data_IF_621351726850
#
_entry.id   IF_621351726850
#
_cell.length_a   1.000
_cell.length_b   1.000
_cell.length_c   1.000
_cell.angle_alpha   90.00
_cell.angle_beta   90.00
_cell.angle_gamma   90.00
#
_symmetry.space_group_name_H-M   'P 1'
#
loop_
_entity.id
_entity.type
_entity.pdbx_description
1 polymer ?
#
# COMPACT_ATOMS: atom_id res chain seq x y z
N UNK A 1 11.20 -23.56 -10.00
CA UNK A 1 9.93 -23.72 -9.13
C UNK A 1 8.97 -22.84 -9.86
N UNK A 2 8.34 -23.06 -10.18
CA UNK A 2 6.96 -22.07 -10.78
C UNK A 2 5.91 -21.64 -9.25
N UNK A 3 6.95 -20.14 -9.13
CA UNK A 3 6.43 -19.38 -8.37
C UNK A 3 5.25 -18.31 -8.49
N UNK A 4 4.27 -18.78 -7.89
CA UNK A 4 2.94 -17.61 -8.10
C UNK A 4 3.36 -16.70 -7.48
N UNK A 5 3.05 -15.36 -8.73
CA UNK A 5 2.87 -14.38 -8.03
C UNK A 5 1.54 -13.45 -8.18
N UNK A 6 1.23 -12.99 -7.12
CA UNK A 6 0.31 -12.47 -6.79
C UNK A 6 0.03 -10.83 -7.46
N UNK A 7 -1.00 -10.34 -7.53
CA UNK A 7 -1.53 -8.81 -8.22
C UNK A 7 -2.03 -7.94 -7.10
N UNK A 8 -2.31 -7.45 -6.47
CA UNK A 8 -3.11 -6.19 -5.51
C UNK A 8 -3.77 -5.05 -6.85
N UNK A 9 -4.56 -4.81 -6.74
CA UNK A 9 -5.27 -3.87 -7.70
C UNK A 9 -5.45 -2.46 -6.81
N UNK A 10 -4.84 -1.48 -7.11
CA UNK A 10 -5.04 -0.06 -6.75
C UNK A 10 -5.52 0.99 -7.39
N UNK A 11 -6.34 0.57 -8.56
CA UNK A 11 -7.59 1.31 -9.55
C UNK A 11 -8.43 2.09 -8.77
N UNK A 12 -8.70 1.76 -7.68
CA UNK A 12 -10.23 2.78 -7.15
C UNK A 12 -9.53 3.62 -5.98
N UNK A 13 -8.28 3.30 -5.43
CA UNK A 13 -7.59 4.25 -4.70
C UNK A 13 -5.97 5.39 -5.46
N UNK A 14 -5.43 4.66 -5.33
CA UNK A 14 -3.90 5.34 -6.14
C UNK A 14 -4.22 5.71 -7.69
N UNK A 15 -4.56 5.18 -8.48
CA UNK A 15 -4.76 5.49 -9.71
C UNK A 15 -5.76 6.86 -9.84
N UNK A 16 -6.87 7.17 -9.18
CA UNK A 16 -7.51 7.78 -9.19
C UNK A 16 -7.43 8.73 -8.63
N UNK A 17 -6.31 8.81 -7.71
CA UNK A 17 -5.94 9.64 -6.88
C UNK A 17 -4.87 10.45 -7.61
N UNK A 18 -4.00 9.57 -8.29
CA UNK A 18 -3.15 10.35 -9.32
C UNK A 18 -3.65 11.61 -10.21
N UNK A 19 -4.42 10.67 -10.70
CA UNK A 19 -5.16 10.84 -12.66
C UNK A 19 -6.28 12.09 -12.44
N UNK A 20 -7.23 11.12 -11.62
CA UNK A 20 -8.15 12.20 -11.40
C UNK A 20 -8.63 13.43 -10.17
N UNK A 21 -7.39 13.60 -9.20
CA UNK A 21 -7.47 14.53 -8.43
C UNK A 21 -7.90 14.12 -7.12
N UNK A 22 -8.00 12.68 -6.96
CA UNK A 22 -8.95 11.80 -5.96
C UNK A 22 -10.39 12.32 -5.82
N UNK A 23 -11.18 12.46 -7.24
CA UNK A 23 -12.40 12.70 -7.06
C UNK A 23 -13.66 11.57 -8.28
N UNK A 24 -12.86 10.35 -7.85
CA UNK A 24 -13.95 8.95 -8.13
C UNK A 24 -14.83 9.10 -6.87
N UNK A 25 -16.18 9.15 -6.56
CA UNK A 25 -17.36 9.11 -6.41
C UNK A 25 -17.28 7.41 -6.19
N UNK A 26 -18.38 7.23 -4.73
CA UNK A 26 -18.36 5.95 -4.39
C UNK A 26 -19.42 5.93 -5.20
N UNK A 27 -20.43 6.50 -5.93
CA UNK A 27 -21.15 6.13 -6.94
C UNK A 27 -20.57 4.98 -7.95
N UNK A 28 -19.41 5.95 -8.59
CA UNK A 28 -18.48 5.30 -9.57
C UNK A 28 -17.77 4.48 -9.60
N UNK A 29 -18.12 3.65 -8.17
CA UNK A 29 -16.97 2.19 -7.61
C UNK A 29 -17.88 1.49 -8.06
N UNK A 30 -19.34 1.77 -8.21
CA UNK A 30 -20.56 0.59 -8.17
C UNK A 30 -20.10 -0.63 -9.13
N UNK A 31 -19.81 -0.58 -10.56
CA UNK A 31 -19.96 -1.29 -11.16
C UNK A 31 -18.97 -1.96 -11.62
N UNK A 32 -17.58 -1.53 -10.85
CA UNK A 32 -16.19 -1.96 -11.08
C UNK A 32 -16.24 -2.86 -9.68
N UNK A 33 -16.46 -2.19 -8.61
CA UNK A 33 -16.00 -3.10 -7.16
C UNK A 33 -16.37 -4.53 -8.05
N UNK A 34 -17.44 -4.74 -7.96
CA UNK A 34 -18.11 -6.34 -8.17
C UNK A 34 -17.23 -6.94 -9.23
N UNK A 35 -16.82 -6.39 -10.21
CA UNK A 35 -15.67 -7.18 -11.11
C UNK A 35 -14.12 -7.33 -10.59
N UNK A 36 -13.68 -5.87 -9.94
CA UNK A 36 -12.42 -6.32 -9.24
C UNK A 36 -12.45 -7.13 -8.11
N UNK A 37 -13.74 -7.37 -7.50
CA UNK A 37 -13.61 -8.29 -6.35
C UNK A 37 -13.42 -10.12 -6.68
N UNK A 38 -14.00 -10.69 -8.56
CA UNK A 38 -13.86 -11.69 -8.94
C UNK A 38 -12.74 -11.81 -9.82
N UNK A 39 -12.02 -10.99 -10.03
CA UNK A 39 -10.77 -10.92 -10.84
C UNK A 39 -9.35 -11.71 -10.13
N UNK A 40 -9.25 -11.91 -8.68
CA UNK A 40 -8.23 -12.68 -8.46
C UNK A 40 -7.49 -11.89 -7.53
N UNK A 41 -7.26 -10.72 -7.40
CA UNK A 41 -6.34 -10.25 -6.82
C UNK A 41 -6.32 -10.63 -4.88
N UNK A 42 -5.10 -10.64 -4.80
CA UNK A 42 -4.71 -11.45 -3.60
C UNK A 42 -5.70 -9.89 -2.21
N UNK A 43 -5.44 -8.68 -2.76
CA UNK A 43 -6.42 -7.42 -2.49
C UNK A 43 -6.72 -6.12 -2.75
N UNK A 44 -7.39 -5.28 -2.47
CA UNK A 44 -7.97 -4.39 -3.12
C UNK A 44 -7.78 -2.88 -2.65
N UNK A 45 -6.80 -1.69 -2.91
CA UNK A 45 -6.71 -0.39 -2.14
C UNK A 45 -8.17 0.06 -2.55
N UNK A 46 -8.46 0.38 -1.14
CA UNK A 46 -9.65 1.12 -1.63
C UNK A 46 -9.73 2.40 -0.59
N UNK A 47 -8.92 2.77 0.20
CA UNK A 47 -9.04 4.02 1.40
C UNK A 47 -7.33 4.39 1.93
N UNK A 48 -6.98 5.45 1.30
CA UNK A 48 -5.65 6.11 2.30
C UNK A 48 -5.49 7.55 1.37
N UNK A 49 -4.26 7.92 2.13
CA UNK A 49 -3.40 9.33 1.92
C UNK A 49 -5.06 10.58 1.68
N UNK A 50 -4.84 10.85 0.36
CA UNK A 50 -6.01 11.89 0.26
C UNK A 50 -7.43 11.08 -0.08
N UNK A 51 -7.15 10.25 -0.17
CA UNK A 51 -8.87 9.49 -0.41
C UNK A 51 -10.12 10.10 0.37
N UNK A 52 -9.63 9.92 1.71
CA UNK A 52 -10.04 9.74 3.16
C UNK A 52 -10.49 11.55 3.40
N UNK A 53 -9.59 12.48 2.94
CA UNK A 53 -9.69 14.08 3.25
C UNK A 53 -10.79 14.06 2.37
N UNK A 54 -10.44 14.01 0.55
CA UNK A 54 -11.47 14.23 -0.57
C UNK A 54 -12.82 14.02 -0.42
N UNK A 55 -13.19 12.99 0.41
CA UNK A 55 -14.70 12.25 0.25
C UNK A 55 -15.30 13.58 1.56
N UNK A 56 -14.44 14.26 2.39
CA UNK A 56 -14.92 14.73 3.64
C UNK A 56 -14.98 16.65 2.11
N UNK A 57 -14.04 16.77 2.57
CA UNK A 57 -13.83 18.47 1.69
C UNK A 57 -14.29 18.82 0.61
N UNK A 58 -14.27 17.62 -0.47
CA UNK A 58 -14.82 17.52 -2.09
C UNK A 58 -15.75 16.98 -2.30
N UNK A 59 -15.97 15.81 -1.96
CA UNK A 59 -17.31 15.00 -2.74
C UNK A 59 -18.46 15.14 -1.68
N UNK A 60 -18.15 15.59 -0.63
CA UNK A 60 -19.29 15.72 0.72
C UNK A 60 -19.56 14.15 0.71
N UNK A 61 -18.82 12.95 0.77
CA UNK A 61 -19.32 11.94 1.43
C UNK A 61 -18.96 11.76 2.41
N UNK A 62 -18.99 10.47 3.11
CA UNK A 62 -18.40 9.99 4.79
C UNK A 62 -17.62 8.89 4.52
N UNK A 63 -16.38 9.09 4.39
CA UNK A 63 -15.20 7.87 3.93
C UNK A 63 -15.11 6.75 5.20
N UNK A 64 -15.82 6.97 6.08
CA UNK A 64 -16.05 5.59 6.77
C UNK A 64 -18.01 4.88 5.88
N UNK A 65 -19.04 5.61 5.70
CA UNK A 65 -19.43 4.66 4.65
C UNK A 65 -19.39 4.41 3.72
N UNK A 66 -18.29 5.24 2.92
CA UNK A 66 -17.59 4.17 1.55
C UNK A 66 -17.12 2.97 1.87
N UNK A 67 -16.32 2.75 3.19
CA UNK A 67 -16.01 1.60 3.63
C UNK A 67 -16.51 0.52 3.48
N UNK A 68 -18.13 0.76 4.48
CA UNK A 68 -19.01 0.26 4.46
C UNK A 68 -19.38 -0.62 3.58
N UNK A 69 -20.04 0.42 2.43
CA UNK A 69 -20.81 0.17 0.87
C UNK A 69 -19.41 -0.54 0.22
N UNK A 70 -18.22 -0.45 0.39
CA UNK A 70 -17.35 -0.93 -0.43
C UNK A 70 -17.41 -2.59 -0.16
N UNK A 71 -17.25 -2.55 1.19
CA UNK A 71 -17.35 -3.59 2.02
C UNK A 71 -18.62 -4.85 1.60
N UNK A 72 -19.44 -4.18 1.16
CA UNK A 72 -20.79 -5.21 0.93
C UNK A 72 -20.86 -5.13 -0.72
N UNK A 73 -20.01 -4.59 -1.46
CA UNK A 73 -20.06 -5.28 -2.92
C UNK A 73 -18.70 -5.58 -3.20
N UNK A 74 -17.38 -5.94 -2.13
CA UNK A 74 -16.63 -6.97 -2.10
C UNK A 74 -16.55 -7.70 -0.94
N UNK A 75 -16.73 -9.35 -1.84
CA UNK A 75 -17.36 -9.78 -0.25
C UNK A 75 -16.10 -10.99 -0.03
N UNK A 76 -15.74 -11.26 -0.98
CA UNK A 76 -14.08 -12.55 -1.36
C UNK A 76 -12.56 -12.03 -1.04
N UNK A 77 -12.62 -10.72 -1.42
CA UNK A 77 -11.34 -9.83 -1.52
C UNK A 77 -10.76 -8.65 -0.27
N UNK A 78 -10.23 -9.11 0.43
CA UNK A 78 -9.73 -8.05 1.45
C UNK A 78 -9.66 -6.65 0.53
N UNK A 79 -10.48 -5.89 1.37
CA UNK A 79 -9.92 -4.36 1.15
C UNK A 79 -8.99 -3.97 2.13
N UNK A 80 -8.16 -2.64 1.23
CA UNK A 80 -6.97 -2.05 1.96
C UNK A 80 -7.49 -0.60 2.24
N UNK A 81 -6.88 -0.69 3.90
CA UNK A 81 -6.53 1.03 4.37
C UNK A 81 -5.66 1.27 3.97
N UNK A 82 -5.10 2.35 3.71
CA UNK A 82 -3.50 3.10 3.53
C UNK A 82 -3.28 4.17 4.58
N UNK A 83 -2.19 4.35 5.31
CA UNK A 83 -1.74 5.26 6.19
C UNK A 83 -0.55 5.56 6.35
N UNK A 84 -0.12 6.95 6.42
CA UNK A 84 0.77 7.47 6.83
C UNK A 84 1.31 7.63 8.35
N UNK A 85 1.46 6.29 8.50
CA UNK A 85 1.84 6.49 9.77
C UNK A 85 1.23 6.69 11.09
N UNK A 86 1.79 7.49 11.92
CA UNK A 86 1.02 8.54 13.54
C UNK A 86 0.19 9.41 12.61
N UNK A 87 0.49 10.06 11.37
CA UNK A 87 -0.13 11.33 10.69
C UNK A 87 -1.87 10.56 9.49
N UNK A 88 -1.79 9.41 9.75
CA UNK A 88 -2.79 8.84 9.27
C UNK A 88 -2.92 9.33 7.85
N UNK A 89 -4.15 10.19 7.95
CA UNK A 89 -4.50 10.48 6.59
C UNK A 89 -4.09 11.53 6.50
N UNK A 90 -3.34 12.48 6.97
CA UNK A 90 -3.30 13.99 7.23
C UNK A 90 -1.69 14.43 7.23
N UNK A 91 -0.99 15.53 7.40
CA UNK A 91 0.50 15.54 7.43
C UNK A 91 0.56 16.10 8.47
N UNK A 92 -0.29 15.92 9.98
CA UNK A 92 0.00 16.09 11.40
C UNK A 92 0.13 14.82 12.25
N UNK A 93 1.01 14.99 13.13
CA UNK A 93 0.82 13.64 14.32
C UNK A 93 -0.35 13.55 15.10
N UNK A 94 -0.95 12.33 14.75
CA UNK A 94 -1.68 12.24 15.88
C UNK A 94 -1.65 11.54 17.26
N UNK A 95 -2.31 11.61 18.28
CA UNK A 95 -1.98 11.07 19.32
C UNK A 95 -2.19 9.59 19.48
N UNK A 96 -1.23 8.83 20.45
CA UNK A 96 -1.26 7.03 19.91
C UNK A 96 -3.03 6.59 20.56
N UNK A 97 -3.80 7.24 21.10
CA UNK A 97 -4.84 6.94 21.39
C UNK A 97 -5.68 7.06 20.28
N UNK A 98 -5.81 8.39 19.58
CA UNK A 98 -6.65 8.23 18.16
C UNK A 98 -5.93 7.59 17.15
N UNK A 99 -4.40 6.84 16.84
CA UNK A 99 -3.91 5.74 16.09
C UNK A 99 -4.61 4.81 16.78
N UNK A 100 -4.57 4.72 17.50
CA UNK A 100 -5.64 3.10 18.64
C UNK A 100 -6.76 3.13 17.93
N UNK A 101 -7.70 4.09 18.43
CA UNK A 101 -8.81 4.03 18.01
C UNK A 101 -9.20 3.98 16.27
N UNK A 102 -8.50 4.79 15.54
CA UNK A 102 -8.88 4.39 14.33
C UNK A 102 -8.09 3.10 13.39
N UNK A 103 -7.45 2.60 14.07
CA UNK A 103 -7.40 0.99 14.07
C UNK A 103 -8.50 0.25 13.99
N UNK A 104 -9.28 0.37 15.71
CA UNK A 104 -10.10 -0.56 15.58
C UNK A 104 -12.10 -0.10 14.78
N UNK A 105 -11.58 1.61 14.72
CA UNK A 105 -12.57 1.46 13.60
C UNK A 105 -12.42 1.56 11.88
N UNK A 106 -11.77 1.14 11.24
CA UNK A 106 -10.83 0.39 10.65
C UNK A 106 -10.93 -1.00 10.34
N UNK A 107 -10.84 -1.81 11.41
CA UNK A 107 -11.39 -3.22 11.16
C UNK A 107 -13.19 -3.37 11.49
N UNK A 108 -13.76 -2.51 12.44
CA UNK A 108 -14.91 -2.29 12.75
C UNK A 108 -15.80 -1.80 11.16
N UNK A 109 -15.53 -1.35 9.94
CA UNK A 109 -15.76 -0.91 9.35
C UNK A 109 -15.21 -1.97 8.05
N UNK A 110 -14.79 -2.84 8.35
CA UNK A 110 -14.78 -4.16 7.13
C UNK A 110 -13.19 -4.31 6.93
N UNK A 111 -12.17 -3.15 7.07
CA UNK A 111 -10.90 -3.21 6.41
C UNK A 111 -10.36 -4.88 7.77
N UNK A 112 -9.51 -5.39 6.07
CA UNK A 112 -9.12 -6.07 6.63
C UNK A 112 -7.14 -6.47 6.60
N UNK A 113 -7.04 -5.26 5.68
CA UNK A 113 -5.32 -5.17 4.73
C UNK A 113 -4.98 -3.65 5.00
N UNK A 114 -3.84 -3.49 5.99
CA UNK A 114 -3.40 -2.10 6.15
C UNK A 114 -2.22 -2.24 5.84
N UNK A 115 -1.93 -0.86 4.75
CA UNK A 115 -0.41 -0.68 4.29
C UNK A 115 -0.11 0.52 5.03
N UNK A 116 0.95 0.65 6.01
CA UNK A 116 1.56 1.50 6.21
C UNK A 116 2.63 2.21 5.93
N UNK A 117 2.62 3.44 6.02
CA UNK A 117 4.06 3.63 5.39
C UNK A 117 4.56 5.28 6.42
N UNK A 118 6.18 5.36 6.52
CA UNK A 118 6.23 6.62 6.86
C UNK A 118 7.38 7.49 5.67
N UNK A 119 7.29 8.59 5.05
CA UNK A 119 7.88 9.36 3.61
C UNK A 119 9.62 9.28 4.00
N UNK A 120 9.97 9.25 5.29
CA UNK A 120 11.05 9.26 5.73
C UNK A 120 11.83 8.02 6.12
N UNK A 121 10.81 6.98 6.07
CA UNK A 121 11.22 5.44 6.90
C UNK A 121 11.50 5.79 8.11
N UNK A 122 10.95 6.87 9.22
CA UNK A 122 11.09 6.39 10.13
C UNK A 122 10.06 5.63 10.95
N UNK A 123 11.19 4.09 11.59
CA UNK A 123 10.08 3.25 11.85
C UNK A 123 9.43 3.54 13.05
N UNK A 124 9.87 4.75 14.26
CA UNK A 124 9.23 5.11 15.22
C UNK A 124 7.61 5.35 15.13
N UNK A 125 7.48 5.58 13.55
CA UNK A 125 6.38 6.64 13.68
C UNK A 125 5.36 5.25 12.87
N UNK A 126 5.26 4.72 12.68
CA UNK A 126 4.73 3.22 12.21
C UNK A 126 4.69 1.96 13.25
N UNK A 127 5.46 1.96 14.66
CA UNK A 127 5.45 0.78 15.94
C UNK A 127 3.80 0.76 15.90
N UNK A 128 3.34 2.13 16.46
CA UNK A 128 1.82 2.03 17.12
C UNK A 128 1.30 1.76 16.22
N UNK A 129 0.82 2.27 15.12
CA UNK A 129 -0.53 1.92 13.72
C UNK A 129 -0.25 0.15 13.36
N UNK A 130 1.35 0.03 13.06
CA UNK A 130 1.25 -1.76 13.04
C UNK A 130 0.66 -2.82 13.97
N UNK A 131 1.17 -1.92 15.33
CA UNK A 131 0.81 -2.82 17.07
C UNK A 131 -1.13 -3.15 16.80
N UNK A 132 -1.20 -1.47 16.77
CA UNK A 132 -2.71 -1.67 16.54
C UNK A 132 -3.92 -2.35 15.84
N UNK A 133 -3.30 -2.10 14.54
CA UNK A 133 -3.84 -2.59 13.15
C UNK A 133 -3.84 -4.13 13.70
N UNK A 134 -3.01 -5.04 13.69
CA UNK A 134 -2.56 -6.21 14.24
C UNK A 134 -3.45 -7.24 15.56
N UNK A 135 -3.50 -6.11 16.29
CA UNK A 135 -4.34 -6.47 17.61
C UNK A 135 -5.84 -6.24 17.51
N UNK A 136 -6.08 -6.08 16.27
CA UNK A 136 -7.25 -6.21 15.97
C UNK A 136 -7.61 -6.90 14.71
N UNK A 137 -6.62 -7.85 14.28
CA UNK A 137 -6.87 -9.26 13.35
C UNK A 137 -6.38 -8.31 11.46
N UNK A 138 -6.07 -7.11 11.74
CA UNK A 138 -5.61 -6.67 10.30
C UNK A 138 -4.28 -7.12 9.86
N UNK A 139 -4.17 -7.66 8.76
CA UNK A 139 -2.74 -7.94 8.37
C UNK A 139 -2.01 -6.48 7.80
N UNK A 140 -0.85 -6.66 8.05
CA UNK A 140 -0.46 -5.23 8.28
C UNK A 140 0.94 -5.85 7.21
N UNK A 141 1.48 -4.49 6.30
CA UNK A 141 2.12 -4.36 5.24
C UNK A 141 2.76 -3.06 5.41
N UNK A 142 3.72 -2.86 6.63
CA UNK A 142 4.36 -1.78 6.29
C UNK A 142 5.33 -1.56 4.57
N UNK A 143 5.51 -0.39 4.69
CA UNK A 143 6.57 0.21 3.12
C UNK A 143 7.31 1.05 3.16
N UNK A 144 8.82 0.54 2.97
CA UNK A 144 9.46 1.17 2.38
C UNK A 144 9.41 2.30 1.35
N UNK A 145 9.76 3.99 1.69
CA UNK A 145 9.51 4.51 0.60
C UNK A 145 11.11 4.47 -0.17
N UNK A 146 11.18 4.69 -1.38
CA UNK A 146 12.24 4.30 -2.32
C UNK A 146 12.56 5.45 -2.62
N UNK A 147 13.47 5.80 -2.25
CA UNK A 147 14.44 7.24 -3.00
C UNK A 147 16.00 7.21 -3.09
N UNK A 148 16.61 7.71 -4.08
CA UNK A 148 17.37 7.81 -4.96
C UNK A 148 18.46 8.79 -4.33
N UNK A 149 19.43 8.53 -3.49
CA UNK A 149 20.62 9.20 -2.89
C UNK A 149 21.61 8.63 -2.34
N UNK A 150 22.93 9.87 -1.84
CA UNK A 150 24.00 8.75 -1.43
C UNK A 150 23.93 7.91 -0.19
N UNK A 151 22.80 8.40 0.66
CA UNK A 151 22.51 7.68 1.43
C UNK A 151 21.56 6.28 1.54
N UNK A 152 20.90 6.45 0.72
CA UNK A 152 19.70 5.44 0.69
C UNK A 152 20.50 4.16 -0.29
N UNK A 153 21.35 3.41 0.73
CA UNK A 153 22.10 2.14 -0.09
C UNK A 153 21.12 0.77 0.04
N UNK A 154 21.96 -0.28 0.06
CA UNK A 154 21.27 -1.44 0.13
C UNK A 154 20.95 -2.18 1.75
N UNK A 155 22.30 -1.39 1.78
CA UNK A 155 22.20 -1.66 3.64
C UNK A 155 21.32 -0.79 4.36
N UNK A 156 21.51 0.01 3.95
CA UNK A 156 19.75 1.49 4.49
C UNK A 156 18.79 0.77 4.72
N UNK A 157 18.38 0.00 3.36
CA UNK A 157 16.99 -0.33 3.05
C UNK A 157 16.82 -1.71 3.83
N UNK A 158 17.94 -2.69 3.97
CA UNK A 158 17.78 -3.81 4.74
C UNK A 158 18.03 -3.49 6.28
N UNK A 159 18.45 -2.06 6.34
CA UNK A 159 18.60 -2.22 7.95
C UNK A 159 16.60 -2.10 8.56
N UNK A 160 16.20 -1.20 7.74
CA UNK A 160 15.09 -0.43 7.63
C UNK A 160 14.20 -1.59 7.76
N UNK A 161 14.16 -2.53 6.92
CA UNK A 161 14.00 -3.99 7.19
C UNK A 161 13.66 -4.91 7.58
N UNK A 162 14.87 -4.70 8.57
CA UNK A 162 15.18 -5.79 10.32
C UNK A 162 14.34 -4.85 11.47
N UNK A 163 14.21 -3.68 10.99
CA UNK A 163 13.75 -2.89 12.11
C UNK A 163 11.97 -3.06 12.31
N UNK A 164 11.63 -3.05 10.95
CA UNK A 164 9.93 -3.76 10.66
C UNK A 164 9.84 -5.18 10.77
N UNK A 165 10.29 -6.00 10.53
CA UNK A 165 10.91 -7.46 11.43
C UNK A 165 10.49 -7.68 12.65
N UNK A 166 11.39 -6.75 13.57
CA UNK A 166 11.36 -6.69 14.90
C UNK A 166 10.05 -6.29 15.41
N UNK A 167 9.52 -5.17 14.71
CA UNK A 167 7.93 -4.70 15.07
C UNK A 167 7.32 -5.77 14.88
N UNK A 168 6.87 -6.72 13.74
CA UNK A 168 6.12 -8.32 14.03
C UNK A 168 5.31 -7.22 12.65
N UNK A 169 5.63 -7.69 11.71
CA UNK A 169 4.79 -7.74 10.04
C UNK A 169 4.88 -8.91 9.74
N UNK A 170 3.30 -8.73 8.95
CA UNK A 170 2.12 -9.76 8.15
C UNK A 170 3.40 -9.78 6.58
N UNK A 171 3.62 -8.59 5.86
CA UNK A 171 4.33 -8.51 4.63
C UNK A 171 4.75 -6.89 4.57
N UNK A 172 6.06 -7.04 3.46
CA UNK A 172 6.87 -5.51 3.59
C UNK A 172 6.62 -5.26 1.94
N UNK A 173 6.17 -3.44 1.68
CA UNK A 173 6.15 -3.49 0.55
C UNK A 173 7.36 -2.35 -0.07
N UNK A 174 8.00 -2.55 -1.06
CA UNK A 174 8.63 -1.70 -1.64
C UNK A 174 7.94 -0.52 -2.41
N UNK A 175 7.90 1.01 -1.76
CA UNK A 175 7.04 1.86 -2.08
C UNK A 175 8.04 2.98 -2.99
N UNK A 176 7.86 3.01 -3.81
CA UNK A 176 8.18 4.16 -5.43
C UNK A 176 7.08 4.48 -5.82
N UNK A 177 6.50 5.51 -5.46
CA UNK A 177 5.81 6.42 -5.95
C UNK A 177 6.48 7.74 -6.28
N UNK A 178 7.18 7.78 -6.67
CA UNK A 178 8.65 8.82 -7.50
C UNK A 178 8.75 8.57 -8.61
N UNK A 179 8.34 6.52 -8.98
CA UNK A 179 8.77 6.10 -10.28
C UNK A 179 10.38 5.80 -10.77
N UNK A 180 11.28 6.25 -9.46
CA UNK A 180 12.82 6.10 -10.05
C UNK A 180 13.30 4.61 -9.65
N UNK A 181 12.74 4.17 -9.46
CA UNK A 181 13.26 2.53 -9.66
C UNK A 181 13.94 2.22 -11.29
N UNK A 182 15.33 1.57 -11.26
CA UNK A 182 15.58 1.02 -12.51
C UNK A 182 15.76 -0.48 -12.60
N UNK A 183 16.00 -1.60 -13.42
CA UNK A 183 16.10 -2.83 -13.05
C UNK A 183 17.28 -2.71 -12.27
N UNK A 184 18.49 -2.33 -12.95
CA UNK A 184 19.47 -2.61 -11.79
C UNK A 184 19.85 -2.49 -10.59
N UNK A 185 18.99 -1.15 -10.29
CA UNK A 185 18.73 -1.26 -8.78
C UNK A 185 17.72 -2.31 -8.16
N UNK A 186 16.91 -2.82 -8.91
CA UNK A 186 16.46 -3.88 -8.20
C UNK A 186 17.06 -5.33 -8.03
N UNK A 187 18.31 -5.32 -8.76
CA UNK A 187 19.16 -6.63 -9.05
C UNK A 187 19.91 -6.88 -7.24
N UNK A 188 19.89 -5.49 -6.77
CA UNK A 188 20.65 -5.41 -5.56
C UNK A 188 19.78 -4.65 -4.73
N UNK A 189 19.07 -4.46 -4.71
CA UNK A 189 17.86 -3.94 -3.76
C UNK A 189 16.64 -5.17 -3.02
N UNK A 190 16.36 -5.59 -3.96
CA UNK A 190 15.32 -6.76 -3.34
C UNK A 190 16.34 -7.82 -3.12
N UNK A 191 17.48 -8.34 -3.50
CA UNK A 191 18.13 -9.46 -2.44
C UNK A 191 18.62 -8.96 -1.56
N UNK A 192 19.01 -7.85 -0.93
CA UNK A 192 19.69 -7.19 0.28
C UNK A 192 18.48 -7.65 1.15
N UNK A 193 16.87 -7.04 0.86
CA UNK A 193 15.80 -7.04 1.80
C UNK A 193 15.61 -8.37 1.74
N UNK A 194 15.15 -9.23 0.71
CA UNK A 194 14.92 -10.53 1.29
C UNK A 194 15.85 -11.25 1.80
N UNK A 195 16.97 -11.07 2.46
CA UNK A 195 18.33 -11.37 2.75
C UNK A 195 17.56 -11.02 4.65
N UNK A 196 16.93 -10.27 4.54
CA UNK A 196 16.71 -9.37 6.25
C UNK A 196 15.48 -10.09 6.78
N UNK A 197 14.46 -10.33 5.66
CA UNK A 197 12.83 -10.39 5.98
C UNK A 197 12.44 -12.05 5.81
N UNK A 198 13.35 -13.27 4.94
CA UNK A 198 13.62 -14.26 4.98
C UNK A 198 12.32 -14.88 4.14
N UNK A 199 11.18 -15.40 5.00
CA UNK A 199 9.86 -15.77 4.31
C UNK A 199 8.60 -14.81 4.09
N UNK A 200 9.36 -13.34 4.81
CA UNK A 200 8.02 -13.03 4.91
C UNK A 200 7.84 -12.23 3.80
N UNK A 201 6.01 -12.09 3.04
CA UNK A 201 6.19 -11.76 1.43
C UNK A 201 6.59 -10.44 1.40
N UNK A 202 7.10 -9.86 -0.05
CA UNK A 202 7.78 -8.68 -0.04
C UNK A 202 6.82 -8.56 -0.93
N UNK A 203 6.44 -7.14 -1.29
CA UNK A 203 5.52 -6.36 -2.64
C UNK A 203 6.42 -5.64 -3.06
N UNK A 204 5.84 -5.10 -4.44
CA UNK A 204 6.45 -3.87 -5.01
C UNK A 204 5.15 -2.93 -5.69
N UNK A 205 5.37 -1.96 -5.03
CA UNK A 205 4.67 -0.95 -5.59
C UNK A 205 5.39 0.60 -6.38
N UNK A 206 5.37 0.58 -7.74
CA UNK A 206 6.18 2.01 -8.30
C UNK A 206 4.77 2.56 -9.41
N UNK A 207 5.26 3.73 -9.18
CA UNK A 207 5.04 4.31 -10.38
C UNK A 207 5.11 4.68 -11.94
N UNK A 208 4.68 4.75 -12.82
CA UNK A 208 5.56 4.44 -14.50
C UNK A 208 5.83 5.92 -14.78
N UNK A 209 6.66 6.84 -13.83
CA UNK A 209 6.56 8.30 -14.09
C UNK A 209 8.16 8.36 -15.45
N UNK A 210 9.14 7.35 -14.99
CA UNK A 210 9.63 6.98 -16.30
C UNK A 210 9.90 5.87 -17.24
N UNK A 211 7.96 5.49 -17.24
CA UNK A 211 7.94 4.21 -18.81
C UNK A 211 8.90 2.74 -17.95
N UNK A 212 9.47 2.73 -17.29
CA UNK A 212 10.18 1.54 -16.70
C UNK A 212 9.52 1.01 -15.98
N UNK A 213 8.60 1.13 -15.18
CA UNK A 213 7.57 0.01 -14.24
C UNK A 213 7.26 -0.86 -14.61
N UNK A 214 7.11 -1.37 -15.71
CA UNK A 214 6.55 -2.84 -16.40
C UNK A 214 7.66 -3.73 -16.35
N UNK A 215 8.84 -2.94 -16.56
CA UNK A 215 10.28 -3.78 -16.68
C UNK A 215 11.02 -4.06 -15.39
N UNK A 216 10.87 -3.00 -14.60
CA UNK A 216 10.78 -2.71 -12.73
C UNK A 216 10.11 -4.06 -12.39
N UNK A 217 8.98 -3.81 -12.19
CA UNK A 217 7.82 -5.32 -11.77
C UNK A 217 8.32 -7.21 -12.09
N UNK A 218 8.70 -7.03 -13.66
CA UNK A 218 9.39 -8.23 -14.00
C UNK A 218 10.74 -8.56 -13.48
N UNK A 219 11.79 -7.82 -13.21
CA UNK A 219 12.75 -7.84 -12.90
C UNK A 219 12.87 -8.06 -11.51
N UNK A 220 12.14 -7.14 -10.58
CA UNK A 220 11.60 -7.29 -9.10
C UNK A 220 11.07 -9.14 -8.83
N UNK A 221 10.12 -9.79 -9.70
CA UNK A 221 9.64 -10.77 -9.53
C UNK A 221 10.29 -11.81 -9.55
N UNK A 222 11.37 -12.16 -10.39
CA UNK A 222 12.84 -12.72 -10.80
C UNK A 222 13.79 -12.59 -9.52
N UNK A 223 13.99 -11.72 -8.93
CA UNK A 223 14.93 -11.38 -8.09
C UNK A 223 13.89 -11.86 -6.30
N UNK A 224 12.74 -12.22 -6.43
CA UNK A 224 11.70 -12.32 -4.81
C UNK A 224 10.38 -11.52 -4.70
N UNK A 225 9.94 -10.63 -5.33
CA UNK A 225 9.12 -9.69 -4.86
C UNK A 225 7.90 -10.70 -5.19
N UNK A 226 7.11 -11.14 -4.19
CA UNK A 226 5.96 -12.19 -4.34
C UNK A 226 4.48 -11.61 -4.67
N UNK A 227 4.10 -9.81 -4.47
CA UNK A 227 3.20 -9.45 -4.82
C UNK A 227 3.67 -8.21 -5.50
N UNK A 228 2.69 -7.77 -6.96
CA UNK A 228 3.23 -6.40 -7.54
C UNK A 228 1.29 -5.89 -7.45
N UNK A 229 1.88 -4.28 -7.64
CA UNK A 229 0.61 -3.34 -7.36
C UNK A 229 0.36 -3.14 -8.33
N UNK A 230 -0.98 -3.07 -9.28
CA UNK A 230 -1.38 -2.99 -10.57
C UNK A 230 -2.59 -2.04 -10.83
N UNK A 231 -3.00 -1.57 -11.72
CA UNK A 231 -4.08 -1.10 -11.79
C UNK A 231 -4.36 -1.08 -13.44
N UNK A 232 -6.02 -0.90 -13.68
CA UNK A 232 -7.11 -1.16 -14.80
C UNK A 232 -6.25 -0.10 -15.77
N UNK A 233 -5.98 -0.49 -16.88
CA UNK A 233 -4.88 -0.17 -18.43
C UNK A 233 -5.54 1.65 -18.08
N UNK A 234 -6.49 1.83 -18.41
CA UNK A 234 -7.66 2.92 -18.86
C UNK A 234 -6.78 3.97 -17.48
N UNK A 235 -6.66 3.59 -16.30
CA UNK A 235 -6.30 4.64 -14.89
C UNK A 235 -4.92 4.08 -14.79
N UNK A 236 -3.80 3.55 -15.75
CA UNK A 236 -2.67 3.36 -15.10
C UNK A 236 -1.59 3.60 -16.51
N UNK A 237 -2.34 3.92 -17.86
CA UNK A 237 -1.61 4.02 -19.45
C UNK A 237 -0.98 5.69 -19.15
N UNK A 238 -1.30 6.72 -18.32
CA UNK A 238 -0.84 7.59 -18.67
C UNK A 238 0.30 9.02 -17.51
N UNK A 239 1.05 8.01 -16.74
CA UNK A 239 2.03 8.28 -16.02
C UNK A 239 2.49 7.25 -14.96
#
# INVERSE_FOLDING_TARGET
MNREVRLIDVTIRDAHQCLWATRMTTAMMKEIAPKLDNAGFEAIDLVGGAVFDVCVRYLKEDPWERMRILNSWVTKTPLIIHTRGQSLFTFEFFSDDIVKLSAERFAANGMKYHTVYDALNDMRNLEIPIVAARSHGIYTVPGLVYTDSPVHTDEYYAKKAEELVQIGIDALFIKDASGLLIPERIATLVPAIKTVIGDIPLQLHTHCLSGLAPYVALQSIQYGVDVVHTATSTLSNSI
#
